data_IF_964881020260
#
_entry.id   IF_964881020260
#
_cell.length_a   1.000
_cell.length_b   1.000
_cell.length_c   1.000
_cell.angle_alpha   90.00
_cell.angle_beta   90.00
_cell.angle_gamma   90.00
#
_symmetry.space_group_name_H-M   'P 1'
#
loop_
_entity.id
_entity.type
_entity.pdbx_description
1 polymer ?
#
# COMPACT_ATOMS: atom_id res chain seq x y z
N UNK A 1 28.93 -1.65 -17.87
CA UNK A 1 27.32 -1.28 -17.36
C UNK A 1 27.19 -1.43 -15.69
N UNK A 2 27.46 -0.63 -15.11
CA UNK A 2 27.29 -0.82 -13.51
C UNK A 2 25.89 -0.92 -13.23
N UNK A 3 25.63 -2.62 -12.72
CA UNK A 3 25.01 -2.81 -11.91
C UNK A 3 24.42 -1.87 -10.69
N UNK A 4 22.89 -1.27 -10.75
CA UNK A 4 22.24 -0.34 -9.79
C UNK A 4 22.57 -1.44 -8.43
N UNK A 5 23.14 -0.57 -7.01
CA UNK A 5 23.55 -1.18 -5.98
C UNK A 5 22.01 -1.94 -5.30
N UNK A 6 21.30 -2.79 -4.89
CA UNK A 6 20.31 -3.15 -4.47
C UNK A 6 19.16 -2.23 -3.62
N UNK A 7 19.60 -1.23 -3.32
CA UNK A 7 19.68 0.04 -2.66
C UNK A 7 18.79 0.82 -3.73
N UNK A 8 19.57 1.46 -4.64
CA UNK A 8 18.68 2.10 -5.71
C UNK A 8 17.91 1.12 -6.67
N UNK A 9 18.15 -0.14 -6.52
CA UNK A 9 17.03 -0.78 -7.57
C UNK A 9 15.76 -0.72 -6.68
N UNK A 10 15.43 -0.74 -4.71
CA UNK A 10 14.81 -0.53 -4.45
C UNK A 10 14.09 0.72 -4.33
N UNK A 11 14.98 2.05 -4.58
CA UNK A 11 14.61 3.24 -4.81
C UNK A 11 14.13 3.59 -6.43
N UNK A 12 14.10 3.26 -6.84
CA UNK A 12 14.17 3.12 -8.55
C UNK A 12 12.59 2.73 -8.10
N UNK A 13 12.13 1.77 -7.48
CA UNK A 13 11.16 0.80 -7.49
C UNK A 13 9.87 1.76 -6.99
N UNK A 14 10.16 2.68 -6.19
CA UNK A 14 9.32 3.67 -4.82
C UNK A 14 9.04 4.43 -5.97
N UNK A 15 10.10 5.21 -6.50
CA UNK A 15 10.08 6.29 -7.41
C UNK A 15 8.76 5.83 -8.55
N UNK A 16 8.88 4.31 -9.07
CA UNK A 16 8.10 4.09 -10.05
C UNK A 16 6.55 3.52 -9.59
N UNK A 17 6.22 4.17 -7.67
CA UNK A 17 5.38 3.49 -7.09
C UNK A 17 4.73 2.53 -6.89
N UNK A 18 5.93 1.24 -6.94
CA UNK A 18 6.08 0.20 -6.47
C UNK A 18 6.02 -0.10 -4.32
N UNK A 19 5.52 -0.35 -4.24
CA UNK A 19 5.29 -0.91 -2.61
C UNK A 19 6.64 -2.14 -2.21
N UNK A 20 7.76 -2.13 -1.40
CA UNK A 20 8.52 -3.35 -1.79
C UNK A 20 8.41 -4.07 0.22
N UNK A 21 8.02 -5.34 -0.05
CA UNK A 21 7.75 -5.64 1.41
C UNK A 21 8.40 -6.46 1.39
N UNK A 22 9.47 -6.50 2.42
CA UNK A 22 10.56 -7.25 2.70
C UNK A 22 10.28 -8.05 4.03
N UNK A 23 11.05 -9.71 4.43
CA UNK A 23 11.32 -10.16 5.16
C UNK A 23 12.69 -9.68 6.73
N UNK A 24 12.03 -9.24 7.97
CA UNK A 24 13.08 -8.74 8.58
C UNK A 24 14.09 -9.93 9.37
N UNK A 25 13.94 -11.64 8.74
CA UNK A 25 15.08 -12.25 8.67
C UNK A 25 14.37 -13.69 9.93
N UNK A 26 15.33 -14.56 10.05
CA UNK A 26 15.35 -15.71 10.75
C UNK A 26 16.41 -16.38 11.67
N UNK A 27 16.51 -15.13 11.98
CA UNK A 27 18.11 -15.11 12.94
C UNK A 27 17.66 -14.72 14.56
N UNK A 28 16.53 -14.47 14.91
CA UNK A 28 16.81 -13.80 16.10
C UNK A 28 17.43 -12.66 16.53
N UNK A 29 17.42 -11.96 15.73
CA UNK A 29 18.66 -10.62 15.66
C UNK A 29 17.61 -9.27 15.63
N UNK A 30 18.41 -8.86 16.51
CA UNK A 30 17.69 -7.32 16.67
C UNK A 30 18.65 -6.55 15.55
N UNK A 31 17.19 -6.09 14.53
CA UNK A 31 17.52 -5.29 13.26
C UNK A 31 17.97 -3.94 13.83
N UNK A 32 17.76 -3.04 14.62
CA UNK A 32 17.84 -2.23 15.29
C UNK A 32 19.72 -1.92 15.81
N UNK A 33 20.06 -2.80 15.86
CA UNK A 33 21.29 -3.33 16.57
C UNK A 33 22.74 -3.30 15.22
N UNK A 34 21.90 -4.72 14.48
CA UNK A 34 22.23 -5.04 12.81
C UNK A 34 21.80 -5.05 12.09
N UNK A 35 21.46 -4.37 11.30
CA UNK A 35 20.21 -4.17 10.08
C UNK A 35 20.30 -5.49 9.23
N UNK A 36 19.07 -6.10 8.87
CA UNK A 36 18.97 -6.87 8.00
C UNK A 36 18.37 -6.17 6.96
N UNK A 37 19.29 -6.21 5.46
CA UNK A 37 19.17 -6.35 4.24
C UNK A 37 17.80 -6.85 3.57
N UNK A 38 16.58 -5.98 2.58
CA UNK A 38 16.05 -4.36 2.55
C UNK A 38 15.66 -3.87 3.35
N UNK A 39 15.21 -4.44 4.75
CA UNK A 39 14.43 -3.87 5.74
C UNK A 39 15.31 -2.77 6.55
N UNK A 40 16.95 -2.69 6.19
CA UNK A 40 17.74 -1.55 7.30
C UNK A 40 18.09 -0.61 6.17
N UNK A 41 17.54 -0.43 4.80
CA UNK A 41 17.50 0.29 4.01
C UNK A 41 16.69 1.51 4.53
N UNK A 42 17.10 2.93 4.28
CA UNK A 42 16.18 3.99 4.87
C UNK A 42 15.44 4.61 3.44
N UNK A 43 14.58 3.57 3.51
CA UNK A 43 13.11 3.76 2.26
C UNK A 43 11.78 3.85 2.37
N UNK A 44 11.19 5.16 2.01
CA UNK A 44 9.84 5.21 2.41
C UNK A 44 9.04 4.45 1.90
N UNK A 45 9.25 3.44 0.54
CA UNK A 45 8.55 2.27 0.39
C UNK A 45 8.67 1.18 0.40
N UNK A 46 9.11 0.69 1.84
CA UNK A 46 9.49 -0.71 2.57
C UNK A 46 8.50 -1.01 3.25
N UNK A 47 7.92 -2.52 3.49
CA UNK A 47 7.75 -2.71 4.81
C UNK A 47 8.06 -3.65 5.09
N UNK A 48 8.84 -3.74 6.46
CA UNK A 48 9.63 -4.46 6.83
C UNK A 48 8.80 -5.43 7.68
N UNK A 49 8.92 -7.01 7.69
CA UNK A 49 7.84 -7.73 8.20
C UNK A 49 8.22 -8.86 8.97
N UNK A 50 8.20 -8.84 10.35
CA UNK A 50 8.27 -9.87 11.13
C UNK A 50 7.41 -10.79 11.49
N UNK A 51 7.68 -12.23 11.70
CA UNK A 51 6.69 -13.11 11.66
C UNK A 51 6.16 -13.44 12.88
N UNK A 52 4.86 -14.02 13.46
CA UNK A 52 4.23 -14.11 14.56
C UNK A 52 3.75 -15.65 14.32
N UNK A 53 3.06 -16.43 15.87
CA UNK A 53 2.26 -17.75 15.54
C UNK A 53 1.41 -17.90 15.63
N UNK A 54 -0.02 -18.65 15.79
CA UNK A 54 -1.05 -18.52 16.67
C UNK A 54 -1.46 -17.58 17.55
N UNK A 55 -0.68 -17.58 18.60
CA UNK A 55 -0.85 -17.04 20.15
C UNK A 55 -0.21 -15.58 19.70
N UNK A 56 -0.28 -15.02 18.91
CA UNK A 56 0.41 -13.51 18.51
C UNK A 56 1.83 -13.13 19.51
N UNK A 57 2.52 -14.04 19.58
CA UNK A 57 4.03 -14.21 19.67
C UNK A 57 4.79 -14.25 18.60
N UNK A 58 5.67 -13.54 18.83
CA UNK A 58 6.68 -13.79 18.04
C UNK A 58 7.77 -14.73 17.58
N UNK A 59 7.69 -15.16 16.48
CA UNK A 59 8.36 -16.90 16.25
C UNK A 59 9.57 -16.71 16.69
N UNK A 60 10.25 -17.77 17.46
CA UNK A 60 11.15 -17.89 18.06
C UNK A 60 12.54 -17.74 17.19
N UNK A 61 13.17 -17.61 16.23
CA UNK A 61 13.81 -17.28 15.12
C UNK A 61 13.21 -16.07 14.60
N UNK A 62 12.27 -15.49 14.49
CA UNK A 62 11.76 -13.99 13.74
C UNK A 62 12.95 -13.21 14.61
N UNK A 63 13.05 -12.40 13.31
CA UNK A 63 14.47 -11.48 13.53
C UNK A 63 13.03 -10.03 14.23
N UNK A 64 13.61 -8.60 14.77
CA UNK A 64 12.68 -7.90 15.35
C UNK A 64 13.44 -6.64 15.49
N UNK A 65 13.14 -5.51 15.65
CA UNK A 65 13.53 -4.18 16.02
C UNK A 65 12.19 -3.67 16.31
N UNK A 66 12.44 -2.43 17.37
CA UNK A 66 11.74 -1.51 17.25
C UNK A 66 11.47 -0.25 16.55
N UNK A 67 12.58 0.09 15.70
CA UNK A 67 12.67 1.28 14.23
C UNK A 67 12.90 0.66 13.18
N UNK A 68 13.26 -0.56 13.06
CA UNK A 68 13.68 -1.08 11.77
C UNK A 68 12.30 -2.05 11.07
N UNK A 69 11.58 -2.87 11.83
CA UNK A 69 11.03 -3.79 11.91
C UNK A 69 9.42 -3.01 12.01
N UNK A 70 8.52 -2.88 10.81
CA UNK A 70 7.40 -2.20 10.81
C UNK A 70 6.06 -2.88 11.37
N UNK A 71 5.96 -4.06 11.26
CA UNK A 71 4.99 -5.07 11.65
C UNK A 71 4.84 -6.13 11.90
N UNK A 72 4.13 -6.82 12.26
CA UNK A 72 4.36 -8.54 12.49
C UNK A 72 3.01 -9.21 11.50
N UNK A 73 3.35 -10.54 10.83
CA UNK A 73 2.52 -10.91 10.22
C UNK A 73 1.80 -12.14 10.54
N UNK A 74 1.01 -12.99 10.38
CA UNK A 74 1.18 -14.54 10.89
C UNK A 74 2.42 -15.23 10.05
N UNK A 75 3.46 -15.93 10.69
CA UNK A 75 4.57 -16.52 9.75
C UNK A 75 4.88 -17.93 10.44
N UNK A 76 4.11 -18.36 11.66
CA UNK A 76 4.47 -19.29 12.14
C UNK A 76 3.03 -20.31 11.54
N UNK A 77 3.99 -22.10 11.08
CA UNK A 77 2.62 -22.91 10.60
C UNK A 77 1.80 -22.87 9.57
N UNK A 78 2.56 -22.20 8.66
CA UNK A 78 1.89 -21.62 7.29
C UNK A 78 1.79 -22.74 6.60
N UNK A 79 0.52 -23.37 5.93
CA UNK A 79 0.27 -24.20 5.04
C UNK A 79 0.21 -23.52 3.59
N UNK A 80 0.73 -24.17 2.72
CA UNK A 80 0.59 -23.18 1.54
C UNK A 80 1.41 -24.33 0.16
N UNK A 81 1.16 -24.03 -0.39
CA UNK A 81 1.39 -24.66 -2.33
C UNK A 81 2.95 -24.57 -2.31
N UNK A 82 2.99 -26.14 -2.50
CA UNK A 82 4.58 -26.33 -2.87
C UNK A 82 4.73 -27.29 -4.75
N UNK A 83 5.72 -27.06 -5.35
CA UNK A 83 5.84 -28.15 -6.53
C UNK A 83 5.53 -29.45 -6.21
N UNK A 84 5.06 -30.22 -7.63
CA UNK A 84 4.36 -31.65 -8.00
C UNK A 84 3.48 -31.95 -7.40
N UNK A 85 2.07 -30.54 -6.73
CA UNK A 85 1.18 -30.21 -6.34
C UNK A 85 0.74 -31.18 -4.92
N UNK A 86 1.80 -30.47 -4.48
CA UNK A 86 1.78 -31.06 -3.05
C UNK A 86 1.79 -29.54 -2.11
N UNK A 87 1.64 -29.70 -0.73
CA UNK A 87 1.40 -28.85 0.26
C UNK A 87 2.15 -28.80 1.19
N UNK A 88 2.51 -28.11 2.46
CA UNK A 88 3.21 -28.40 3.58
C UNK A 88 3.04 -27.25 4.41
N UNK A 89 3.27 -27.34 5.65
CA UNK A 89 3.55 -26.43 6.35
C UNK A 89 5.16 -25.70 6.73
N UNK A 90 5.12 -24.81 6.70
CA UNK A 90 6.13 -23.93 6.57
C UNK A 90 6.33 -22.75 7.68
N UNK A 91 7.28 -22.36 8.35
CA UNK A 91 7.48 -21.42 9.27
C UNK A 91 8.34 -20.62 9.38
N UNK A 92 8.37 -19.13 9.02
CA UNK A 92 9.26 -18.11 8.98
C UNK A 92 8.77 -16.72 8.69
N UNK A 93 9.35 -15.50 8.63
CA UNK A 93 9.37 -14.53 7.97
C UNK A 93 9.01 -13.99 6.47
N UNK A 94 9.50 -14.97 6.07
CA UNK A 94 9.34 -15.51 4.71
C UNK A 94 7.82 -16.42 4.67
N UNK A 95 6.61 -16.50 5.35
CA UNK A 95 5.50 -16.85 5.27
C UNK A 95 4.95 -16.04 5.70
N UNK A 96 5.12 -14.65 6.14
CA UNK A 96 4.90 -13.62 7.10
C UNK A 96 4.97 -12.40 5.77
N UNK A 97 5.56 -12.30 5.22
CA UNK A 97 6.00 -11.39 4.02
C UNK A 97 4.92 -11.74 2.94
N UNK A 98 4.40 -12.66 2.37
CA UNK A 98 3.32 -12.94 1.53
C UNK A 98 1.72 -12.76 1.80
N UNK A 99 1.63 -12.51 3.75
CA UNK A 99 0.71 -12.35 3.81
C UNK A 99 0.55 -10.53 3.71
N UNK A 100 1.35 -9.64 3.71
CA UNK A 100 1.41 -8.48 4.12
C UNK A 100 1.23 -7.96 2.24
N UNK A 101 1.79 -8.84 1.20
CA UNK A 101 1.89 -8.86 0.10
C UNK A 101 0.50 -8.84 -0.54
N UNK A 102 -0.30 -9.77 0.13
CA UNK A 102 -1.29 -10.24 -0.68
C UNK A 102 -2.82 -9.21 0.11
N UNK A 103 -2.03 -8.46 1.67
CA UNK A 103 -3.06 -7.57 1.75
C UNK A 103 -3.09 -6.28 0.80
N UNK A 104 -1.59 -5.66 0.66
CA UNK A 104 -1.48 -4.70 -0.38
C UNK A 104 -2.33 -4.88 -1.37
N UNK A 105 -2.04 -6.49 -2.16
CA UNK A 105 -2.74 -6.00 -4.05
C UNK A 105 -4.23 -6.43 -3.27
N UNK A 106 -4.79 -7.00 -2.23
CA UNK A 106 -6.20 -6.67 -2.03
C UNK A 106 -6.89 -5.24 -1.83
N UNK A 107 -6.12 -4.53 -1.30
CA UNK A 107 -6.31 -3.18 -1.36
C UNK A 107 -6.33 -2.67 -2.03
N UNK A 108 -4.99 -2.21 -3.26
CA UNK A 108 -4.78 -2.19 -4.89
C UNK A 108 -5.97 -2.62 -5.62
N UNK A 109 -6.84 -4.17 -5.38
CA UNK A 109 -7.97 -3.99 -6.03
C UNK A 109 -9.34 -3.53 -5.20
N UNK A 110 -9.01 -3.42 -4.37
CA UNK A 110 -10.10 -2.42 -3.59
C UNK A 110 -10.35 -0.81 -4.17
N UNK A 111 -9.28 -0.35 -4.26
CA UNK A 111 -8.64 0.69 -4.35
C UNK A 111 -7.87 1.29 -5.66
N UNK A 112 -8.04 1.23 -6.23
CA UNK A 112 -7.27 0.87 -8.07
C UNK A 112 -6.20 2.63 -8.18
N UNK A 113 -6.77 3.26 -7.42
CA UNK A 113 -6.02 4.68 -7.54
C UNK A 113 -5.46 5.12 -6.16
N UNK A 114 -5.44 4.05 -5.28
CA UNK A 114 -4.42 4.02 -4.28
C UNK A 114 -2.91 4.65 -4.54
N UNK A 115 -2.02 5.07 -3.84
CA UNK A 115 -0.43 5.16 -4.56
C UNK A 115 0.25 3.98 -2.87
N UNK A 116 0.98 3.72 -3.60
CA UNK A 116 1.92 2.78 -2.74
C UNK A 116 2.03 3.34 -1.07
N UNK A 117 2.13 4.52 -1.04
CA UNK A 117 2.26 5.11 0.54
C UNK A 117 1.11 5.33 1.07
N UNK A 118 -0.01 5.43 0.45
CA UNK A 118 -1.68 5.52 1.12
C UNK A 118 -1.70 4.11 1.53
N UNK A 119 -1.71 2.78 0.78
CA UNK A 119 -1.91 1.32 1.35
C UNK A 119 -0.72 1.28 2.38
N UNK A 120 0.68 1.78 2.22
CA UNK A 120 1.66 1.33 3.62
C UNK A 120 1.05 2.31 4.60
N UNK A 121 0.71 3.07 4.74
CA UNK A 121 0.07 4.13 5.75
C UNK A 121 -1.02 3.89 6.28
N UNK A 122 -1.92 3.01 5.24
CA UNK A 122 -3.37 2.38 6.21
C UNK A 122 -2.91 1.29 6.51
N UNK A 123 -2.12 0.39 5.82
CA UNK A 123 -1.22 -0.84 6.65
C UNK A 123 -0.72 -0.60 8.03
N UNK A 124 -0.34 0.25 8.19
CA UNK A 124 0.96 0.34 9.30
C UNK A 124 -0.30 1.09 10.42
N UNK A 125 -1.25 1.80 9.88
CA UNK A 125 -1.80 2.56 10.90
C UNK A 125 -3.16 1.97 11.27
N UNK A 126 -3.81 0.56 10.79
CA UNK A 126 -4.37 -0.30 11.37
C UNK A 126 -4.26 -1.59 11.86
N UNK A 127 -2.98 -1.76 12.15
CA UNK A 127 -2.54 -2.89 12.28
C UNK A 127 -3.21 -3.24 14.29
N UNK A 128 -3.61 -4.43 14.27
CA UNK A 128 -4.05 -4.82 15.44
C UNK A 128 -2.74 -5.03 16.70
N UNK A 129 -2.96 -4.13 17.90
CA UNK A 129 -2.08 -3.63 18.44
C UNK A 129 -1.96 -5.05 19.59
N UNK A 130 -0.89 -5.99 20.05
CA UNK A 130 -0.67 -7.24 20.62
C UNK A 130 0.46 -7.12 21.58
N UNK A 131 -0.30 -7.63 22.99
CA UNK A 131 1.01 -7.24 23.72
C UNK A 131 2.15 -8.23 23.50
N UNK A 132 2.23 -9.28 23.19
CA UNK A 132 3.11 -10.09 22.40
C UNK A 132 4.23 -9.36 21.60
N UNK A 133 3.74 -8.63 20.97
CA UNK A 133 4.47 -7.53 19.68
C UNK A 133 4.97 -6.52 20.44
N UNK A 134 4.78 -5.48 21.48
CA UNK A 134 5.10 -4.59 21.95
C UNK A 134 6.87 -4.48 21.78
N UNK A 135 7.17 -3.26 21.46
CA UNK A 135 8.34 -3.09 21.39
C UNK A 135 9.64 -4.03 20.52
N UNK A 136 8.45 -4.99 19.63
CA UNK A 136 9.12 -5.83 18.69
C UNK A 136 9.12 -5.28 16.98
N UNK A 137 8.54 -4.42 16.52
CA UNK A 137 8.20 -3.98 15.57
C UNK A 137 7.64 -2.45 16.14
N UNK A 138 7.83 -1.83 15.22
CA UNK A 138 7.42 0.20 15.45
C UNK A 138 5.94 -0.01 15.74
N UNK A 139 5.20 -0.50 14.69
CA UNK A 139 3.68 -0.42 15.30
C UNK A 139 3.60 -1.33 16.32
N UNK A 140 4.00 -2.25 17.14
CA UNK A 140 3.65 -3.21 17.97
C UNK A 140 2.54 -4.08 17.78
N UNK A 141 2.24 -3.92 17.12
CA UNK A 141 1.14 -4.69 16.21
C UNK A 141 1.17 -5.80 15.00
N UNK A 142 0.18 -6.47 14.70
CA UNK A 142 -0.08 -7.45 13.61
C UNK A 142 -1.07 -7.08 12.48
N UNK A 143 -0.47 -7.19 11.69
CA UNK A 143 -1.36 -7.08 10.22
C UNK A 143 -2.74 -7.58 10.41
N UNK A 144 -4.18 -6.64 10.25
CA UNK A 144 -5.04 -6.44 10.03
C UNK A 144 -5.72 -5.89 8.27
N UNK A 145 -6.15 -6.98 8.13
CA UNK A 145 -6.42 -6.59 6.65
C UNK A 145 -7.64 -5.62 6.21
N UNK A 146 -8.84 -6.68 7.11
CA UNK A 146 -9.99 -5.57 7.11
C UNK A 146 -10.23 -4.08 7.90
N UNK A 147 -9.12 -3.97 8.79
CA UNK A 147 -9.39 -2.22 9.29
C UNK A 147 -8.38 -1.53 8.15
N UNK A 148 -7.14 -2.22 7.64
CA UNK A 148 -6.75 -1.25 6.22
C UNK A 148 -7.37 -1.37 5.27
N UNK A 149 -8.45 -2.15 4.89
CA UNK A 149 -9.29 -2.00 3.84
C UNK A 149 -10.25 -1.09 4.53
N UNK A 150 -10.28 -0.57 5.26
CA UNK A 150 -11.75 0.18 5.77
C UNK A 150 -10.97 1.58 6.08
N UNK A 151 -9.50 1.80 6.77
CA UNK A 151 -8.95 3.05 7.07
C UNK A 151 -8.92 3.83 5.54
N UNK A 152 -8.51 2.52 4.59
CA UNK A 152 -8.13 2.96 3.53
C UNK A 152 -8.95 4.66 2.58
N UNK A 153 -8.95 5.60 2.89
CA UNK A 153 -9.38 6.72 1.86
C UNK A 153 -8.79 7.57 1.21
N UNK A 154 -9.13 6.87 -0.15
CA UNK A 154 -8.17 7.28 -1.39
C UNK A 154 -9.00 8.86 -1.49
N UNK A 155 -9.94 9.48 -0.81
CA UNK A 155 -10.19 11.36 -1.26
C UNK A 155 -9.18 12.15 -1.10
N UNK A 156 -8.27 11.87 -1.63
CA UNK A 156 -7.44 13.62 -1.92
C UNK A 156 -8.53 14.56 -2.61
N UNK A 157 -9.19 15.18 -1.95
CA UNK A 157 -9.83 16.28 -2.82
C UNK A 157 -9.21 16.71 -3.93
N UNK A 158 -9.53 16.41 -5.15
CA UNK A 158 -8.81 17.21 -6.39
C UNK A 158 -9.33 19.08 -6.25
N UNK A 159 -7.28 19.35 -5.90
CA UNK A 159 -7.39 20.61 -6.03
C UNK A 159 -8.74 21.18 -6.51
N UNK A 160 -9.56 22.25 -5.73
CA UNK A 160 -9.74 23.40 -6.45
C UNK A 160 -9.47 24.25 -6.83
N UNK A 161 -9.25 23.82 -8.01
CA UNK A 161 -8.61 24.78 -9.14
C UNK A 161 -9.72 25.96 -9.40
N UNK A 162 -9.49 27.22 -8.36
CA UNK A 162 -10.43 28.15 -8.31
C UNK A 162 -10.89 28.52 -10.00
N UNK A 163 -11.72 28.37 -10.42
CA UNK A 163 -12.27 29.30 -11.80
C UNK A 163 -11.57 30.64 -11.93
N UNK A 164 -11.04 31.08 -12.81
CA UNK A 164 -10.29 31.97 -12.85
C UNK A 164 -11.49 32.18 -14.29
N UNK A 165 -11.97 33.67 -13.92
CA UNK A 165 -12.85 34.24 -15.25
C UNK A 165 -11.62 34.23 -16.59
N UNK A 166 -12.01 33.10 -17.71
CA UNK A 166 -11.55 33.77 -18.77
C UNK A 166 -12.10 35.29 -19.42
N UNK A 167 -11.70 36.22 -19.60
CA UNK A 167 -12.65 37.11 -20.66
C UNK A 167 -13.13 37.15 -21.83
N UNK A 168 -14.26 37.55 -22.49
CA UNK A 168 -14.37 37.30 -23.35
C UNK A 168 -15.87 36.24 -23.81
N UNK A 169 -16.25 35.54 -23.34
CA UNK A 169 -17.72 35.10 -23.66
C UNK A 169 -17.79 34.21 -24.94
N UNK A 170 -17.34 33.10 -24.50
CA UNK A 170 -17.93 31.45 -25.11
C UNK A 170 -17.74 30.64 -24.95
N UNK A 171 -16.77 30.22 -23.74
CA UNK A 171 -16.43 29.06 -22.88
C UNK A 171 -16.23 29.00 -21.94
N UNK A 172 -17.36 28.35 -20.63
CA UNK A 172 -17.08 28.38 -20.15
C UNK A 172 -16.18 26.85 -19.28
N UNK A 173 -15.23 27.33 -18.34
CA UNK A 173 -14.66 26.37 -17.91
C UNK A 173 -15.52 25.87 -16.95
N UNK A 174 -15.43 24.18 -17.24
CA UNK A 174 -15.89 22.95 -16.35
C UNK A 174 -14.75 22.62 -14.56
N UNK A 175 -15.22 22.95 -13.99
CA UNK A 175 -14.69 22.88 -12.73
C UNK A 175 -15.11 21.21 -12.39
N UNK A 176 -14.47 20.10 -12.78
CA UNK A 176 -14.60 18.29 -12.62
C UNK A 176 -13.95 18.53 -11.62
N UNK A 177 -14.56 18.26 -10.04
CA UNK A 177 -14.79 17.83 -8.99
C UNK A 177 -14.73 16.11 -8.78
N UNK A 178 -13.58 15.48 -9.18
CA UNK A 178 -13.17 13.93 -9.55
C UNK A 178 -13.30 13.60 -7.87
N UNK A 179 -14.22 13.48 -7.15
CA UNK A 179 -15.07 12.86 -5.51
C UNK A 179 -14.25 11.35 -5.69
N UNK A 180 -13.13 10.70 -5.90
CA UNK A 180 -12.82 8.97 -5.68
C UNK A 180 -13.41 8.46 -5.18
N UNK A 181 -13.84 8.66 -3.83
CA UNK A 181 -14.58 7.87 -2.76
C UNK A 181 -15.11 6.56 -3.01
N UNK A 182 -16.26 6.92 -4.23
CA UNK A 182 -17.37 6.10 -4.33
C UNK A 182 -17.40 5.10 -5.90
N UNK A 183 -16.39 5.45 -6.68
CA UNK A 183 -16.47 5.61 -8.56
C UNK A 183 -17.17 6.66 -8.48
N UNK A 184 -17.44 7.90 -7.98
CA UNK A 184 -18.36 8.43 -8.33
C UNK A 184 -17.54 9.92 -9.23
N UNK A 185 -18.08 9.99 -10.21
CA UNK A 185 -17.21 11.38 -10.86
C UNK A 185 -18.80 12.53 -11.19
N UNK A 186 -18.58 13.46 -10.38
CA UNK A 186 -19.66 14.59 -10.21
C UNK A 186 -19.38 15.69 -11.19
N UNK A 187 -20.05 16.35 -12.08
CA UNK A 187 -19.46 17.77 -12.72
C UNK A 187 -20.85 18.24 -12.00
N UNK A 188 -20.40 19.70 -11.32
CA UNK A 188 -21.22 20.05 -10.71
C UNK A 188 -21.14 21.92 -11.55
N UNK A 189 -22.19 22.11 -12.40
CA UNK A 189 -22.29 23.31 -12.62
C UNK A 189 -22.63 24.41 -12.33
N UNK A 190 -21.86 25.81 -12.29
CA UNK A 190 -22.02 26.77 -11.58
C UNK A 190 -23.41 27.16 -12.03
N UNK A 191 -23.61 26.62 -13.01
CA UNK A 191 -25.05 27.65 -13.57
C UNK A 191 -26.44 26.71 -13.29
N UNK A 192 -26.60 25.57 -11.76
CA UNK A 192 -27.71 25.08 -11.96
C UNK A 192 -28.87 24.70 -13.17
N UNK A 193 -28.15 24.57 -14.11
CA UNK A 193 -28.64 23.55 -15.37
C UNK A 193 -27.94 22.11 -14.90
N UNK A 194 -28.71 21.09 -14.68
CA UNK A 194 -28.08 19.94 -14.82
C UNK A 194 -28.32 19.24 -15.97
N UNK A 195 -27.03 19.06 -16.92
CA UNK A 195 -27.18 18.34 -18.07
C UNK A 195 -26.02 16.95 -17.48
N UNK A 196 -26.77 15.82 -17.92
CA UNK A 196 -25.82 14.69 -17.90
C UNK A 196 -24.64 14.43 -18.80
N UNK A 197 -23.66 14.35 -18.54
CA UNK A 197 -22.02 14.04 -19.40
C UNK A 197 -22.37 12.74 -19.59
N UNK A 198 -22.33 12.11 -20.89
CA UNK A 198 -22.01 10.79 -20.91
C UNK A 198 -20.46 10.62 -21.22
N UNK A 199 -19.17 9.90 -20.50
CA UNK A 199 -18.02 10.21 -20.66
C UNK A 199 -18.38 8.65 -21.17
N UNK A 200 -17.81 8.87 -22.60
CA UNK A 200 -17.14 7.36 -22.90
C UNK A 200 -16.01 7.57 -22.79
N UNK A 201 -15.10 5.97 -22.19
CA UNK A 201 -14.25 5.78 -22.15
C UNK A 201 -13.14 5.01 -23.30
N UNK A 202 -12.35 6.13 -23.70
CA UNK A 202 -11.78 5.54 -25.37
C UNK A 202 -10.27 5.19 -24.38
N UNK A 203 -9.58 4.08 -24.76
CA UNK A 203 -8.10 3.60 -24.42
C UNK A 203 -7.53 4.18 -25.50
N UNK A 204 -6.42 4.26 -24.51
CA UNK A 204 -5.31 4.92 -25.24
C UNK A 204 -4.37 5.38 -26.57
N UNK A 205 -4.91 5.19 -27.45
CA UNK A 205 -4.96 5.54 -29.31
C UNK A 205 -6.21 6.49 -29.20
N UNK A 206 -6.83 6.64 -29.55
CA UNK A 206 -7.78 7.78 -29.73
C UNK A 206 -7.70 9.14 -28.60
N UNK A 207 -7.92 10.14 -28.58
CA UNK A 207 -7.81 10.94 -27.79
C UNK A 207 -9.40 11.39 -27.28
N UNK A 208 -9.58 11.75 -26.25
CA UNK A 208 -10.55 11.48 -25.10
C UNK A 208 -11.62 12.78 -25.72
N UNK A 209 -12.59 12.62 -26.99
CA UNK A 209 -13.19 13.46 -27.00
C UNK A 209 -14.94 14.03 -26.57
N UNK A 210 -14.93 14.95 -25.82
CA UNK A 210 -16.33 15.27 -25.39
C UNK A 210 -17.47 15.86 -26.39
N UNK A 211 -18.25 15.18 -26.66
CA UNK A 211 -19.30 15.20 -27.67
C UNK A 211 -20.83 15.32 -26.56
N UNK A 212 -21.47 17.26 -27.79
CA UNK A 212 -22.38 17.10 -26.88
C UNK A 212 -24.09 16.74 -27.40
#
# INVERSE_FOLDING_TARGET
>A
CSVPTLETAVQRAGEAGHLFIASAGNKKNDNDATPTIPCGFNLDNIICVAASDANDVLLSNSNYGATTVDLAAPGGSIYSTKPSNTYAYMSGTSMAVPMVAGAAALMLVARPLATAAQIKSSILSSVEAVTGLQGKCASGGRLDVDAALTSITTCEQAANDACAALDNGSWCQYGVTVSTCQGAFSVQCPCGQNRRALFDYSDSEHGAGLHF
#
